data_IF_020876447320
#
_entry.id   IF_020876447320
#
_cell.length_a   1.000
_cell.length_b   1.000
_cell.length_c   1.000
_cell.angle_alpha   90.00
_cell.angle_beta   90.00
_cell.angle_gamma   90.00
#
_symmetry.space_group_name_H-M   'P 1'
#
loop_
_entity.id
_entity.type
_entity.pdbx_description
1 polymer ?
#
# COMPACT_ATOMS: atom_id res chain seq x y z
N UNK A 1 -16.11 2.11 14.65
CA UNK A 1 -15.45 2.23 13.40
C UNK A 1 -15.64 2.73 12.26
N UNK A 2 -14.96 3.48 11.60
CA UNK A 2 -15.08 4.70 10.71
C UNK A 2 -14.59 4.21 9.57
N UNK A 3 -15.64 4.10 8.30
CA UNK A 3 -15.15 4.16 7.00
C UNK A 3 -14.55 5.34 6.39
N UNK A 4 -13.33 5.17 6.00
CA UNK A 4 -12.53 6.54 5.66
C UNK A 4 -12.72 6.53 4.11
N UNK A 5 -12.72 5.41 3.36
CA UNK A 5 -12.53 5.51 2.22
C UNK A 5 -13.22 3.64 1.81
N UNK A 6 -14.07 3.39 0.27
CA UNK A 6 -14.45 2.47 -0.23
C UNK A 6 -14.61 2.72 -1.93
N UNK A 7 -13.58 1.94 -2.53
CA UNK A 7 -13.70 2.14 -3.76
C UNK A 7 -12.55 1.20 -4.48
N UNK A 8 -12.11 1.50 -6.04
CA UNK A 8 -11.26 0.94 -6.74
C UNK A 8 -9.86 2.06 -6.32
N UNK A 9 -8.60 1.14 -6.49
CA UNK A 9 -7.47 2.17 -6.56
C UNK A 9 -6.29 1.03 -6.80
N UNK A 10 -5.64 1.47 -8.26
CA UNK A 10 -3.98 0.77 -7.95
C UNK A 10 -3.39 1.10 -6.76
N UNK A 11 -2.96 -0.35 -6.30
CA UNK A 11 -2.40 -0.26 -4.68
C UNK A 11 -1.11 -0.14 -5.36
N UNK A 12 0.30 0.33 -4.55
CA UNK A 12 1.20 0.92 -5.12
C UNK A 12 1.87 0.49 -3.79
N UNK A 13 3.44 -0.51 -3.27
CA UNK A 13 4.04 0.24 -2.54
C UNK A 13 4.95 0.20 -2.65
N UNK A 14 6.05 1.35 -1.96
CA UNK A 14 7.41 1.94 -2.56
C UNK A 14 8.49 2.23 -1.58
N UNK A 15 9.53 1.30 -1.67
CA UNK A 15 10.66 0.96 -0.66
C UNK A 15 11.45 -0.16 -0.89
N UNK A 16 12.32 -0.12 -0.09
CA UNK A 16 12.94 -1.50 -0.09
C UNK A 16 11.66 -2.77 0.71
N UNK A 17 11.30 -2.10 1.84
CA UNK A 17 10.50 -3.30 2.67
C UNK A 17 9.12 -2.74 3.68
N UNK A 18 8.31 -2.41 3.02
CA UNK A 18 7.20 -1.63 3.03
C UNK A 18 6.17 -2.87 4.43
N UNK A 19 6.05 -3.81 4.16
CA UNK A 19 5.19 -4.41 5.10
C UNK A 19 5.67 -5.62 5.61
N UNK A 20 5.63 -5.85 6.83
CA UNK A 20 5.96 -6.65 8.07
C UNK A 20 4.99 -7.89 7.86
N UNK A 21 5.23 -9.15 7.31
CA UNK A 21 4.03 -10.45 7.09
C UNK A 21 3.61 -10.97 8.35
N UNK A 22 2.60 -10.89 8.76
CA UNK A 22 1.75 -11.54 10.15
C UNK A 22 1.74 -13.41 9.63
N UNK A 23 0.65 -13.21 9.36
CA UNK A 23 0.10 -14.66 8.78
C UNK A 23 -0.42 -15.34 7.18
N UNK A 24 -0.58 -15.96 6.82
CA UNK A 24 -1.13 -16.63 5.88
C UNK A 24 -1.84 -17.47 6.16
N UNK A 25 -3.64 -17.66 5.61
CA UNK A 25 -4.70 -18.47 5.43
C UNK A 25 -4.96 -19.07 4.49
N UNK A 26 -6.03 -19.98 4.27
CA UNK A 26 -6.75 -20.28 2.47
C UNK A 26 -6.71 -18.96 1.52
N UNK A 27 -7.39 -18.15 2.57
CA UNK A 27 -8.22 -16.97 1.89
C UNK A 27 -7.77 -15.71 2.11
N UNK A 28 -6.88 -15.26 3.54
CA UNK A 28 -5.92 -13.76 3.68
C UNK A 28 -4.54 -14.42 3.52
N UNK A 29 -3.62 -12.99 3.09
CA UNK A 29 -2.65 -12.75 4.27
C UNK A 29 -2.99 -10.94 5.05
N UNK A 30 -1.88 -11.25 6.03
CA UNK A 30 -2.05 -10.30 7.11
C UNK A 30 -1.08 -9.69 7.09
N UNK A 31 -0.81 -8.02 6.87
CA UNK A 31 0.18 -7.84 7.33
C UNK A 31 0.25 -6.63 7.96
N UNK A 32 1.52 -5.69 8.42
CA UNK A 32 1.65 -4.39 9.32
C UNK A 32 2.32 -3.69 8.31
N UNK A 33 2.20 -2.55 7.93
CA UNK A 33 2.68 -1.30 7.34
C UNK A 33 3.74 -0.66 8.41
N UNK A 34 5.28 -0.87 8.09
CA UNK A 34 6.75 -0.02 8.50
C UNK A 34 6.19 1.27 8.62
N UNK A 35 6.78 2.06 9.89
CA UNK A 35 6.71 3.33 10.32
C UNK A 35 5.70 3.83 10.58
N UNK A 36 4.61 3.07 10.99
CA UNK A 36 3.22 3.60 11.31
C UNK A 36 3.15 3.29 12.87
N UNK A 37 4.02 3.51 14.02
CA UNK A 37 4.25 3.25 15.08
C UNK A 37 3.35 4.09 15.40
N UNK A 38 2.76 4.83 15.48
CA UNK A 38 1.80 5.82 16.32
C UNK A 38 0.56 5.43 16.32
N UNK A 39 0.10 4.73 15.13
CA UNK A 39 -1.00 4.68 14.63
C UNK A 39 -0.98 3.56 13.33
N UNK A 40 -1.10 2.15 14.14
CA UNK A 40 -1.07 0.85 13.54
C UNK A 40 -1.39 0.92 12.23
N UNK A 41 -0.73 0.22 10.93
CA UNK A 41 -1.63 0.25 9.27
C UNK A 41 -1.67 -1.29 9.61
N UNK A 42 -2.77 -1.79 9.85
CA UNK A 42 -2.71 -3.37 9.08
C UNK A 42 -3.29 -3.47 7.76
N UNK A 43 -2.57 -4.42 6.82
CA UNK A 43 -3.45 -5.29 5.57
C UNK A 43 -4.15 -6.23 5.39
N UNK A 44 -5.38 -6.75 5.39
CA UNK A 44 -5.89 -7.93 5.27
C UNK A 44 -5.86 -7.99 3.55
N UNK A 45 -5.11 -8.39 2.74
CA UNK A 45 -5.30 -9.17 1.00
C UNK A 45 -5.82 -10.24 1.28
N UNK A 46 -7.02 -9.94 0.61
CA UNK A 46 -7.63 -11.02 0.17
C UNK A 46 -7.61 -11.45 -1.92
N UNK A 47 -6.48 -10.83 -2.70
CA UNK A 47 -6.86 -10.33 -3.69
C UNK A 47 -5.65 -12.12 -3.91
N UNK A 48 -6.80 -12.52 -5.47
CA UNK A 48 -5.89 -13.94 -5.80
C UNK A 48 -4.28 -13.87 -5.95
N UNK A 49 -3.75 -12.67 -6.60
CA UNK A 49 -2.17 -12.74 -6.65
C UNK A 49 -1.90 -11.91 -5.53
N UNK A 50 -2.77 -11.41 -4.71
CA UNK A 50 -1.61 -11.25 -3.56
C UNK A 50 -1.11 -12.50 -2.62
N UNK A 51 -2.08 -13.42 -2.89
CA UNK A 51 -2.05 -15.11 -2.14
C UNK A 51 -1.07 -15.36 -2.72
N UNK A 52 -1.17 -15.56 -4.13
CA UNK A 52 0.34 -15.46 -4.79
C UNK A 52 1.41 -15.05 -4.79
N UNK A 53 1.25 -13.69 -4.27
CA UNK A 53 3.05 -13.09 -4.35
C UNK A 53 3.74 -13.79 -3.19
N UNK A 54 2.83 -13.63 -2.01
CA UNK A 54 3.08 -14.10 -0.80
C UNK A 54 3.76 -15.57 -0.87
N UNK A 55 2.93 -16.34 -1.08
CA UNK A 55 3.23 -17.48 -1.10
C UNK A 55 4.63 -17.71 -2.28
N UNK A 56 4.83 -17.11 -3.19
CA UNK A 56 5.84 -17.19 -4.60
C UNK A 56 6.95 -16.38 -3.05
N UNK A 57 6.61 -15.36 -2.18
CA UNK A 57 7.72 -14.91 -1.74
C UNK A 57 7.80 -15.98 -0.60
N UNK A 58 7.44 -16.42 0.20
CA UNK A 58 7.10 -17.93 0.96
C UNK A 58 8.48 -19.00 0.60
N UNK A 59 8.10 -19.58 -0.78
CA UNK A 59 8.89 -20.75 -1.21
C UNK A 59 10.00 -20.19 -1.90
N UNK A 60 10.71 -19.01 -2.55
CA UNK A 60 11.74 -18.36 -2.94
C UNK A 60 12.35 -17.36 -2.22
N UNK A 61 12.31 -16.82 -0.92
CA UNK A 61 12.76 -15.99 -0.25
C UNK A 61 13.73 -14.70 -1.42
N UNK A 62 12.52 -14.89 -2.39
CA UNK A 62 13.68 -13.33 -3.14
C UNK A 62 12.36 -12.28 -2.96
N UNK A 63 12.79 -11.44 -2.24
CA UNK A 63 11.75 -10.37 -1.74
C UNK A 63 11.76 -9.34 -2.61
N UNK A 64 12.60 -9.26 -3.67
CA UNK A 64 12.62 -8.15 -4.94
C UNK A 64 11.63 -8.10 -5.87
N UNK A 65 10.70 -9.77 -5.83
CA UNK A 65 10.04 -10.36 -6.63
C UNK A 65 8.57 -9.64 -5.97
N UNK A 66 8.74 -9.18 -4.58
CA UNK A 66 7.61 -9.07 -4.07
C UNK A 66 6.76 -8.10 -4.45
N UNK A 67 7.14 -6.99 -4.38
CA UNK A 67 6.20 -5.80 -4.64
C UNK A 67 5.71 -6.14 -6.03
N UNK A 68 6.34 -5.98 -7.29
CA UNK A 68 6.05 -5.64 -8.93
C UNK A 68 4.67 -6.90 -8.68
N UNK A 69 4.20 -8.00 -8.10
CA UNK A 69 3.42 -8.82 -8.16
C UNK A 69 2.16 -8.49 -6.90
N UNK A 70 2.64 -8.02 -5.94
CA UNK A 70 1.53 -7.11 -4.84
C UNK A 70 1.05 -5.97 -5.57
N UNK A 71 1.87 -5.25 -6.05
CA UNK A 71 0.97 -3.82 -6.90
C UNK A 71 0.20 -4.15 -8.03
N UNK A 72 -0.95 -4.08 -7.71
CA UNK A 72 -1.88 -3.87 -8.60
C UNK A 72 -3.22 -3.27 -8.10
N UNK A 73 -4.15 -3.21 -9.14
CA UNK A 73 -5.67 -2.66 -8.89
C UNK A 73 -6.01 -3.60 -7.77
N UNK A 74 -6.72 -3.12 -6.91
CA UNK A 74 -8.09 -3.73 -5.71
C UNK A 74 -9.30 -3.03 -5.80
N UNK A 75 -10.38 -3.25 -5.39
CA UNK A 75 -11.21 -3.31 -4.43
C UNK A 75 -10.73 -2.91 -3.00
N UNK A 76 -10.57 -1.51 -2.33
CA UNK A 76 -10.05 -1.46 -1.07
C UNK A 76 -10.70 -0.52 -0.63
N UNK A 77 -10.87 -1.40 0.80
CA UNK A 77 -11.60 -0.57 1.83
C UNK A 77 -10.85 -0.29 3.02
N UNK A 78 -10.60 1.16 3.52
CA UNK A 78 -9.93 1.27 4.78
C UNK A 78 -11.44 1.88 5.84
N UNK A 79 -10.77 1.26 7.05
CA UNK A 79 -11.86 1.58 8.18
C UNK A 79 -10.34 2.09 8.98
N UNK A 80 -11.06 3.40 10.31
CA UNK A 80 -10.18 3.64 10.88
C UNK A 80 -10.47 3.39 12.25
N UNK A 81 -10.02 2.83 13.69
CA UNK A 81 -10.97 2.68 14.80
C UNK A 81 -10.77 3.69 15.56
N UNK A 82 -11.99 3.77 16.97
CA UNK A 82 -11.49 4.70 17.67
C UNK A 82 -10.19 5.04 18.33
N UNK A 83 -9.39 3.91 18.63
CA UNK A 83 -8.30 4.34 18.61
C UNK A 83 -7.11 4.60 17.77
N UNK A 84 -7.64 5.06 16.55
CA UNK A 84 -6.49 5.42 15.40
C UNK A 84 -5.87 4.63 14.65
N UNK A 85 -6.31 3.14 14.90
CA UNK A 85 -5.52 2.03 14.38
C UNK A 85 -6.57 1.84 12.88
N UNK A 86 -5.67 1.99 11.86
CA UNK A 86 -6.17 1.64 10.27
C UNK A 86 -5.82 0.25 9.90
N UNK A 87 -7.16 -0.32 9.45
CA UNK A 87 -7.43 -1.66 8.66
C UNK A 87 -7.72 -1.37 7.18
N UNK A 88 -6.98 -2.18 6.42
CA UNK A 88 -7.02 -1.66 4.80
C UNK A 88 -7.10 -3.05 4.59
N UNK A 89 -8.45 -3.51 3.66
CA UNK A 89 -8.72 -4.50 2.83
C UNK A 89 -8.77 -4.27 1.81
N UNK A 90 -8.22 -5.19 1.12
CA UNK A 90 -7.75 -5.64 -0.63
C UNK A 90 -8.15 -6.27 -0.99
N UNK A 91 -9.29 -6.51 -1.62
CA UNK A 91 -10.23 -7.34 -2.65
C UNK A 91 -9.83 -7.35 -4.06
N UNK A 92 -10.22 -8.28 -4.58
CA UNK A 92 -10.40 -8.89 -6.05
C UNK A 92 -11.04 -7.61 -6.81
N UNK A 93 -10.87 -6.86 -7.96
CA UNK A 93 -11.65 -5.77 -8.97
C UNK A 93 -11.26 -6.32 -10.12
N UNK A 94 -12.53 -6.15 -10.94
CA UNK A 94 -12.35 -6.16 -12.35
C UNK A 94 -11.79 -4.94 -13.36
N UNK A 95 -11.56 -3.65 -12.08
CA UNK A 95 -11.58 -2.57 -12.96
C UNK A 95 -9.66 -2.83 -12.76
N UNK A 96 -9.26 -2.72 -14.10
CA UNK A 96 -8.16 -2.49 -14.19
C UNK A 96 -7.34 -1.11 -14.39
N UNK A 97 -7.91 0.07 -14.57
CA UNK A 97 -7.63 1.13 -14.30
C UNK A 97 -8.05 2.35 -13.19
N UNK A 98 -8.10 1.73 -12.08
CA UNK A 98 -8.85 2.35 -11.28
C UNK A 98 -8.42 3.99 -11.09
N UNK A 99 -9.71 5.15 -10.89
CA UNK A 99 -9.47 6.47 -10.95
C UNK A 99 -8.76 6.68 -9.52
N UNK A 100 -8.78 6.04 -8.59
CA UNK A 100 -7.88 6.09 -7.44
C UNK A 100 -6.15 5.57 -7.08
N UNK A 101 -5.28 5.91 -6.33
CA UNK A 101 -4.71 5.25 -6.08
C UNK A 101 -4.18 5.16 -4.66
N UNK A 102 -3.87 4.17 -4.31
CA UNK A 102 -3.63 3.71 -3.01
C UNK A 102 -2.25 3.46 -2.73
N UNK A 103 -1.84 4.81 -2.27
CA UNK A 103 0.29 4.63 -1.88
C UNK A 103 0.34 4.64 -0.70
N UNK A 104 1.52 3.54 -0.47
CA UNK A 104 2.00 3.00 0.99
C UNK A 104 3.20 3.20 0.75
N UNK A 105 4.09 4.14 1.09
CA UNK A 105 5.57 4.36 0.90
C UNK A 105 6.65 4.61 2.00
N UNK A 106 7.58 3.99 2.39
CA UNK A 106 8.94 4.00 3.53
C UNK A 106 9.77 4.70 3.01
N UNK A 107 10.72 5.47 3.56
CA UNK A 107 12.04 5.82 3.79
C UNK A 107 11.95 6.78 2.58
N UNK A 108 11.03 7.49 2.03
CA UNK A 108 11.23 8.82 1.58
C UNK A 108 11.28 9.89 2.12
N UNK A 109 11.92 10.86 0.83
CA UNK A 109 12.34 12.48 1.56
C UNK A 109 10.48 13.24 1.32
N UNK A 110 10.82 13.67 2.52
CA UNK A 110 9.10 14.45 2.01
C UNK A 110 8.96 15.23 1.07
N UNK A 111 10.35 15.82 0.64
CA UNK A 111 10.19 17.29 -0.73
C UNK A 111 9.97 15.98 -1.63
N UNK A 112 9.65 14.63 -1.93
CA UNK A 112 9.13 14.00 -2.75
C UNK A 112 7.96 13.83 -3.06
N UNK A 113 6.83 13.82 -2.12
CA UNK A 113 5.60 13.96 -1.90
C UNK A 113 4.40 14.95 -2.99
N UNK A 114 4.02 14.10 -3.53
CA UNK A 114 3.33 14.91 -5.01
C UNK A 114 2.79 15.83 -4.20
N UNK A 115 2.23 17.47 -4.31
CA UNK A 115 1.43 17.98 -4.00
C UNK A 115 0.15 17.42 -5.25
N UNK A 116 -0.91 16.09 -4.53
CA UNK A 116 -2.23 15.97 -4.76
C UNK A 116 -3.15 16.76 -4.11
N UNK A 117 -4.50 16.58 -4.16
CA UNK A 117 -5.80 16.56 -3.09
C UNK A 117 -5.62 14.78 -2.78
N UNK A 118 -5.65 14.84 -1.48
CA UNK A 118 -5.49 13.62 -1.07
C UNK A 118 -6.89 13.56 -0.38
N UNK A 119 -7.40 12.45 -0.90
CA UNK A 119 -8.75 11.75 -0.02
C UNK A 119 -8.12 11.13 1.29
N UNK A 120 -7.39 10.90 1.74
CA UNK A 120 -6.31 10.30 2.55
C UNK A 120 -5.00 10.34 2.80
N UNK A 121 -4.30 11.31 3.71
CA UNK A 121 -3.15 11.44 3.52
C UNK A 121 -2.23 11.00 5.73
N UNK A 122 -1.71 10.03 5.50
CA UNK A 122 -0.99 10.10 6.89
C UNK A 122 0.17 9.83 6.67
N UNK A 123 0.80 10.70 7.43
CA UNK A 123 2.42 10.98 7.37
C UNK A 123 3.10 10.68 8.78
N UNK A 124 3.73 9.81 8.94
CA UNK A 124 4.72 9.58 10.10
C UNK A 124 6.54 9.69 9.73
N UNK A 125 6.92 10.71 10.96
CA UNK A 125 8.81 10.27 10.96
C UNK A 125 9.00 8.50 10.90
N UNK A 126 10.09 8.53 10.04
CA UNK A 126 10.36 7.05 9.94
C UNK A 126 11.84 7.24 9.63
N UNK A 127 12.43 7.21 10.56
CA UNK A 127 14.34 7.11 10.94
C UNK A 127 14.33 8.65 10.62
N UNK A 128 15.39 9.20 9.68
CA UNK A 128 15.64 10.54 8.55
C UNK A 128 14.86 11.16 7.71
N UNK A 129 13.81 10.35 7.47
CA UNK A 129 12.55 10.36 5.89
C UNK A 129 11.50 10.30 6.13
N UNK A 130 10.44 9.72 5.65
CA UNK A 130 8.87 9.52 6.22
C UNK A 130 8.66 7.94 6.11
N UNK A 131 7.46 7.74 6.56
CA UNK A 131 6.46 7.03 5.91
C UNK A 131 5.25 7.53 5.15
N UNK A 132 4.59 6.91 4.48
CA UNK A 132 3.53 7.97 3.73
C UNK A 132 2.30 6.52 3.71
N UNK A 133 0.99 7.11 3.82
CA UNK A 133 0.10 5.99 3.48
C UNK A 133 -0.95 7.28 2.71
N UNK A 134 -1.59 6.94 1.66
CA UNK A 134 -2.61 8.00 1.53
C UNK A 134 -2.91 7.33 0.33
N UNK A 135 -4.80 7.96 -0.06
CA UNK A 135 -5.42 7.77 -1.28
C UNK A 135 -5.58 8.92 -1.92
N UNK A 136 -5.52 9.45 -3.30
CA UNK A 136 -5.59 10.40 -4.55
C UNK A 136 -6.22 9.91 -5.17
N UNK A 137 -7.00 10.75 -6.20
CA UNK A 137 -7.82 10.34 -7.47
C UNK A 137 -6.28 10.72 -8.20
N UNK A 138 -5.91 10.05 -8.92
CA UNK A 138 -5.07 9.73 -10.22
C UNK A 138 -5.33 10.78 -11.30
N UNK A 139 -4.45 11.80 -11.61
CA UNK A 139 -4.18 12.99 -12.61
C UNK A 139 -4.55 12.52 -13.89
N UNK A 140 -4.40 11.41 -14.48
CA UNK A 140 -4.66 10.96 -15.53
C UNK A 140 -5.08 9.38 -15.80
N UNK A 141 -5.76 8.48 -16.55
CA UNK A 141 -5.67 7.44 -16.50
C UNK A 141 -4.78 6.98 -18.04
N UNK A 142 -4.36 5.90 -17.74
CA UNK A 142 -2.95 5.93 -18.49
C UNK A 142 -1.39 6.94 -18.59
N UNK A 143 -0.52 6.61 -17.73
CA UNK A 143 0.91 6.50 -17.96
C UNK A 143 1.45 6.52 -16.38
N UNK A 144 2.39 5.32 -15.96
CA UNK A 144 3.19 5.16 -14.92
C UNK A 144 3.95 6.20 -15.56
N UNK A 145 4.22 7.40 -14.31
CA UNK A 145 5.42 8.09 -15.01
C UNK A 145 6.79 7.04 -14.75
N UNK A 146 6.89 7.00 -15.80
CA UNK A 146 8.27 6.28 -16.47
C UNK A 146 9.88 6.55 -15.07
N UNK A 147 9.78 7.18 -14.69
CA UNK A 147 10.78 7.49 -13.73
C UNK A 147 9.88 8.08 -12.27
N UNK A 148 10.17 7.20 -11.45
CA UNK A 148 10.58 7.54 -10.31
C UNK A 148 11.97 7.51 -10.37
N UNK A 149 12.50 9.21 -9.89
CA UNK A 149 13.88 8.63 -8.87
C UNK A 149 14.12 7.97 -8.25
N UNK A 150 14.95 6.89 -9.08
CA UNK A 150 15.59 5.86 -7.94
C UNK A 150 16.25 6.40 -6.99
N UNK A 151 15.77 5.67 -5.41
CA UNK A 151 16.53 6.20 -4.38
C UNK A 151 17.90 5.75 -4.43
N UNK A 152 18.69 6.71 -4.96
CA UNK A 152 19.98 6.71 -5.28
C UNK A 152 20.72 5.98 -4.06
N UNK A 153 21.21 5.03 -3.38
CA UNK A 153 21.88 4.39 -2.79
C UNK A 153 22.90 5.33 -1.99
#
# INVERSE_FOLDING_TARGET
MNRLFSGSTHVDIQGKQVLIFHSLNAEVAEYAVIGFENYPVQILDYRDFGLAAINSLLATNRFHDFAPKFNHPAHTTIVKSEQGKIQIELRNTDEQNPSHMLRIAIGIKEATIPEYTFLLKELQPFKNKVALLSIYERPFPNEFPAYYPSCDT
#
